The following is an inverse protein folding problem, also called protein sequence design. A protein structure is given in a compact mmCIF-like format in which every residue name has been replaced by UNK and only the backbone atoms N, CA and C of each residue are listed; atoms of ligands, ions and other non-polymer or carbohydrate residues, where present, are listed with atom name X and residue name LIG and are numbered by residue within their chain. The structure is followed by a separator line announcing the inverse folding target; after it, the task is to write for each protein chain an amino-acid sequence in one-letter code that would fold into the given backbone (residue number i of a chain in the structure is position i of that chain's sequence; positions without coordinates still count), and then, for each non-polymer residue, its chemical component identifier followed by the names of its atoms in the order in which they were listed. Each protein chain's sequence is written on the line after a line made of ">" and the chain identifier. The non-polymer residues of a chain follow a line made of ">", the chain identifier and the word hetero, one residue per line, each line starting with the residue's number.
data_IF_037693792026
#
_entry.id   IF_037693792026
#
_cell.length_a   1.000
_cell.length_b   1.000
_cell.length_c   1.000
_cell.angle_alpha   90.00
_cell.angle_beta   90.00
_cell.angle_gamma   90.00
#
_symmetry.space_group_name_H-M   'P 1'
#
loop_
_entity.id
_entity.type
_entity.pdbx_description
1 polymer ?
#
# COMPACT_ATOMS: atom_id res chain seq x y z
N UNK A 1 -13.93 1.58 16.38
CA UNK A 1 -14.02 0.32 15.44
C UNK A 1 -13.95 0.49 13.58
N UNK A 2 -15.20 0.66 13.80
CA UNK A 2 -15.72 0.67 12.03
C UNK A 2 -14.38 0.79 10.88
N UNK A 3 -14.15 2.37 11.54
CA UNK A 3 -13.00 2.63 10.29
C UNK A 3 -11.54 2.11 10.62
N UNK A 4 -10.98 1.75 11.65
CA UNK A 4 -10.18 0.58 11.89
C UNK A 4 -10.38 -0.67 10.71
N UNK A 5 -11.43 -1.55 10.82
CA UNK A 5 -11.81 -2.08 10.40
C UNK A 5 -11.92 -2.10 8.73
N UNK A 6 -12.67 -0.84 8.02
CA UNK A 6 -12.52 -1.02 6.96
C UNK A 6 -11.39 -0.61 6.34
N UNK A 7 -10.57 0.49 7.10
CA UNK A 7 -9.06 0.56 6.80
C UNK A 7 -8.20 -0.81 6.44
N UNK A 8 -8.46 -1.92 7.56
CA UNK A 8 -7.70 -2.88 7.40
C UNK A 8 -8.33 -3.88 6.10
N UNK A 9 -9.48 -3.84 5.95
CA UNK A 9 -9.57 -4.53 4.59
C UNK A 9 -9.44 -3.66 3.54
N UNK A 10 -9.70 -2.54 3.61
CA UNK A 10 -8.97 -2.06 1.88
C UNK A 10 -7.42 -1.77 1.71
N UNK A 11 -6.79 -1.59 2.92
CA UNK A 11 -5.52 -1.86 2.42
C UNK A 11 -4.96 -3.23 2.46
N UNK A 12 -5.42 -4.17 3.70
CA UNK A 12 -5.54 -5.82 2.93
C UNK A 12 -5.54 -6.14 1.77
N UNK A 13 -6.66 -5.74 1.42
CA UNK A 13 -6.87 -6.03 -0.40
C UNK A 13 -5.42 -5.90 -1.32
N UNK A 14 -5.29 -4.67 -1.35
CA UNK A 14 -4.06 -3.80 -2.06
C UNK A 14 -2.52 -5.16 -1.76
N UNK A 15 -2.52 -4.71 -0.38
CA UNK A 15 -1.98 -5.80 0.45
C UNK A 15 -1.51 -7.49 -0.08
N UNK A 16 -2.43 -7.93 -0.17
CA UNK A 16 -2.86 -9.47 -0.86
C UNK A 16 -2.28 -9.34 -2.39
N UNK A 17 -3.18 -8.78 -2.99
CA UNK A 17 -3.11 -8.70 -4.46
C UNK A 17 -1.29 -8.81 -4.79
N UNK A 18 -0.38 -7.57 -3.78
CA UNK A 18 1.24 -7.70 -3.82
C UNK A 18 1.34 -9.06 -3.63
N UNK A 19 1.30 -10.20 -2.60
CA UNK A 19 1.84 -11.05 -2.06
C UNK A 19 1.25 -11.55 -3.11
N UNK A 20 0.28 -12.01 -3.54
CA UNK A 20 -0.39 -12.87 -4.51
C UNK A 20 0.74 -13.43 -5.76
N UNK A 21 1.03 -11.69 -6.48
CA UNK A 21 1.68 -11.59 -7.57
C UNK A 21 2.94 -12.00 -7.19
N UNK A 22 3.80 -11.67 -5.63
CA UNK A 22 5.12 -12.04 -5.60
C UNK A 22 5.34 -13.09 -5.56
N UNK A 23 4.57 -14.35 -4.57
CA UNK A 23 4.40 -15.64 -4.32
C UNK A 23 4.16 -16.56 -5.78
N UNK A 24 3.45 -15.94 -7.03
CA UNK A 24 3.45 -16.49 -8.26
C UNK A 24 4.71 -16.46 -9.07
N UNK A 25 5.35 -15.39 -8.76
CA UNK A 25 6.72 -14.66 -9.31
C UNK A 25 8.15 -14.76 -9.02
N UNK A 26 8.66 -15.95 -8.28
CA UNK A 26 9.87 -16.10 -7.65
C UNK A 26 10.65 -15.79 -8.95
N UNK A 27 12.13 -15.40 -8.56
CA UNK A 27 12.93 -14.80 -6.98
C UNK A 27 12.37 -13.91 -6.55
N UNK A 28 11.98 -13.17 -5.47
CA UNK A 28 11.92 -12.31 -4.74
C UNK A 28 13.51 -10.78 -5.09
N UNK A 29 15.10 -12.17 -5.32
CA UNK A 29 16.21 -11.00 -5.50
C UNK A 29 16.79 -11.88 -6.66
N UNK A 30 17.39 -10.87 -7.56
CA UNK A 30 18.19 -11.99 -8.54
C UNK A 30 19.52 -11.21 -8.67
N UNK A 31 20.66 -11.47 -8.68
CA UNK A 31 21.85 -10.66 -9.24
C UNK A 31 22.24 -9.73 -8.24
N UNK A 32 21.73 -10.03 -6.89
CA UNK A 32 21.94 -8.85 -5.80
C UNK A 32 21.28 -7.26 -5.60
N UNK A 33 20.06 -7.48 -6.72
CA UNK A 33 19.20 -6.60 -6.71
C UNK A 33 17.38 -7.75 -6.37
N UNK A 34 17.26 -6.33 -6.03
CA UNK A 34 15.62 -6.49 -5.81
C UNK A 34 14.81 -6.85 -7.02
N UNK A 35 13.88 -8.05 -7.18
CA UNK A 35 13.25 -8.07 -8.23
C UNK A 35 11.60 -7.50 -8.27
N UNK A 36 10.71 -7.48 -9.43
CA UNK A 36 9.63 -6.95 -8.81
C UNK A 36 8.73 -7.54 -7.84
N UNK A 37 8.86 -9.21 -7.84
CA UNK A 37 8.12 -9.78 -6.91
C UNK A 37 8.79 -9.35 -5.38
N UNK A 38 10.18 -9.13 -5.11
CA UNK A 38 10.63 -8.50 -3.93
C UNK A 38 9.88 -7.24 -3.36
N UNK A 39 9.69 -6.66 -4.78
CA UNK A 39 9.20 -5.28 -4.49
C UNK A 39 7.69 -5.35 -3.94
N UNK A 40 6.97 -6.26 -4.16
CA UNK A 40 5.87 -6.70 -4.35
C UNK A 40 5.81 -7.27 -2.90
N UNK A 41 6.36 -8.13 -2.55
CA UNK A 41 6.71 -9.38 -1.27
C UNK A 41 7.03 -7.70 -0.17
N UNK A 42 8.19 -7.27 -0.14
CA UNK A 42 7.93 -6.36 0.75
C UNK A 42 7.03 -4.77 1.10
N UNK A 43 5.88 -4.44 -0.18
CA UNK A 43 4.76 -3.84 0.16
C UNK A 43 3.80 -4.43 0.87
N UNK A 44 3.37 -6.01 0.24
CA UNK A 44 2.94 -6.82 1.05
C UNK A 44 3.33 -6.64 2.48
N UNK A 45 4.25 -6.44 2.91
CA UNK A 45 4.77 -7.25 4.12
C UNK A 45 4.47 -5.79 5.14
N UNK A 46 4.68 -4.16 4.60
CA UNK A 46 4.78 -3.02 5.15
C UNK A 46 2.74 -3.12 5.04
N UNK A 47 2.67 -3.15 4.39
CA UNK A 47 0.95 -3.29 4.41
C UNK A 47 0.53 -4.00 5.33
N UNK A 48 0.57 -5.00 5.64
CA UNK A 48 0.18 -5.92 6.92
C UNK A 48 0.95 -5.55 8.30
N UNK A 49 1.92 -4.66 8.38
CA UNK A 49 2.29 -4.04 9.97
C UNK A 49 1.57 -2.91 9.75
N UNK A 50 1.39 -2.12 8.92
CA UNK A 50 0.71 -0.96 9.37
C UNK A 50 -0.89 -1.06 9.52
N UNK A 51 -1.42 -1.81 9.29
CA UNK A 51 -2.71 -2.97 8.98
C UNK A 51 -2.77 -3.18 10.54
N UNK A 52 -1.73 -3.79 11.03
CA UNK A 52 -1.88 -4.64 12.24
C UNK A 52 -1.68 -3.77 13.40
N UNK A 53 -0.47 -2.53 13.18
CA UNK A 53 -0.93 -1.23 14.06
C UNK A 53 -2.24 -0.98 14.15
N UNK A 54 -2.87 -0.42 13.26
CA UNK A 54 -4.16 0.15 12.82
C UNK A 54 -5.38 -0.51 14.24
N UNK A 55 -5.28 -2.13 13.41
CA UNK A 55 -5.95 -2.54 14.72
C UNK A 55 -6.01 -2.78 16.11
N UNK A 56 -4.55 -2.54 16.16
CA UNK A 56 -3.77 -2.80 17.60
C UNK A 56 -4.04 -1.75 18.58
N UNK A 57 -3.68 -0.87 17.94
CA UNK A 57 -3.26 0.88 19.19
C UNK A 57 -4.31 1.64 18.27
N UNK A 58 -4.34 2.17 16.72
CA UNK A 58 -5.23 2.68 16.14
C UNK A 58 -5.15 4.26 17.32
N UNK A 59 -3.97 4.28 17.10
CA UNK A 59 -3.09 5.67 17.71
C UNK A 59 -3.34 6.98 16.39
N UNK A 60 -2.49 8.15 16.62
CA UNK A 60 -2.75 8.87 15.71
C UNK A 60 -1.19 8.74 14.48
N UNK A 61 0.00 7.94 15.39
CA UNK A 61 0.85 7.22 14.61
C UNK A 61 0.46 6.73 13.71
N UNK A 62 -0.19 5.13 14.36
CA UNK A 62 -0.31 4.18 13.61
C UNK A 62 -1.48 4.69 12.08
N UNK A 63 -1.98 5.72 12.34
CA UNK A 63 -2.76 5.97 11.11
C UNK A 63 -2.56 6.65 10.00
N UNK A 64 -1.15 7.73 10.81
CA UNK A 64 -0.03 8.59 10.13
C UNK A 64 0.40 7.15 8.86
N UNK A 65 1.17 6.40 9.83
CA UNK A 65 2.13 5.39 8.73
C UNK A 65 0.57 4.57 7.84
N UNK A 66 0.51 4.10 8.29
CA UNK A 66 -1.13 3.46 7.24
C UNK A 66 -1.24 4.46 5.94
N UNK A 67 -1.84 6.05 6.34
CA UNK A 67 -1.61 6.75 5.43
C UNK A 67 -0.61 6.90 4.51
N UNK A 68 0.32 7.32 4.76
CA UNK A 68 1.43 7.00 4.07
C UNK A 68 2.13 5.90 3.08
N UNK A 69 1.70 4.67 3.76
CA UNK A 69 1.65 3.26 3.17
C UNK A 69 0.91 3.28 1.92
N UNK A 70 -0.60 3.70 2.42
CA UNK A 70 -1.77 3.61 1.40
C UNK A 70 -1.63 4.69 -0.08
N UNK A 71 -0.96 6.15 0.56
CA UNK A 71 -0.62 7.09 -0.41
C UNK A 71 0.02 6.63 -0.97
N UNK A 72 1.27 5.92 -0.97
CA UNK A 72 3.06 5.40 -1.18
C UNK A 72 2.86 4.44 -2.51
N UNK A 73 1.02 3.22 -2.39
CA UNK A 73 0.84 2.37 -3.02
C UNK A 73 -0.04 3.47 -4.32
N UNK A 74 -0.64 3.79 -4.08
CA UNK A 74 -1.37 4.72 -4.84
C UNK A 74 -0.34 5.21 -5.94
N UNK A 75 0.67 6.54 -5.84
CA UNK A 75 1.10 7.11 -6.17
C UNK A 75 2.25 6.16 -7.22
N UNK A 76 3.00 5.17 -6.58
CA UNK A 76 3.41 4.01 -7.27
C UNK A 76 3.35 3.38 -8.22
N UNK A 77 1.98 2.56 -8.15
CA UNK A 77 1.26 2.17 -9.51
C UNK A 77 0.84 3.24 -10.27
N UNK A 78 0.19 4.24 -9.84
CA UNK A 78 0.12 5.49 -11.04
C UNK A 78 1.32 6.01 -11.52
N UNK A 79 2.13 5.99 -11.16
CA UNK A 79 3.52 6.04 -11.45
C UNK A 79 4.12 5.01 -12.34
N UNK A 80 4.16 3.85 -12.36
CA UNK A 80 4.07 2.65 -12.87
C UNK A 80 3.79 2.48 -13.94
N UNK A 81 2.64 3.29 -14.60
CA UNK A 81 1.32 3.44 -15.68
C UNK A 81 1.84 4.61 -16.30
N UNK A 82 2.25 5.84 -16.07
CA UNK A 82 2.42 7.20 -16.97
C UNK A 82 3.82 7.92 -16.40
N UNK A 83 4.71 6.80 -15.69
CA UNK A 83 6.43 7.80 -15.58
C UNK A 83 7.17 6.81 -15.75
N UNK A 84 7.86 6.55 -17.13
CA UNK A 84 8.46 6.00 -17.42
C UNK A 84 10.21 6.30 -16.01
N UNK A 85 10.11 5.20 -15.02
CA UNK A 85 11.54 5.97 -14.25
C UNK A 85 12.16 4.39 -14.71
N UNK A 86 13.30 4.73 -15.14
CA UNK A 86 13.95 3.73 -14.69
C UNK A 86 15.05 2.61 -13.79
N UNK A 87 15.36 1.72 -14.04
CA UNK A 87 16.00 1.01 -12.40
C UNK A 87 16.61 2.09 -12.07
N UNK A 88 16.75 2.35 -10.41
CA UNK A 88 17.51 3.11 -9.61
C UNK A 88 18.12 1.94 -8.63
N UNK A 89 19.30 2.28 -8.21
CA UNK A 89 20.11 1.47 -7.88
C UNK A 89 19.65 -0.09 -7.50
N UNK A 90 19.10 -0.79 -6.53
CA UNK A 90 18.67 -1.85 -6.23
C UNK A 90 16.94 -2.20 -6.75
N UNK A 91 16.69 -0.79 -6.91
CA UNK A 91 14.92 -1.01 -7.60
C UNK A 91 14.84 -1.86 -8.88
N UNK A 92 14.47 -2.56 -9.31
CA UNK A 92 13.78 -2.83 -10.69
C UNK A 92 13.34 -1.50 -11.20
N UNK A 93 12.97 -1.35 -12.75
CA UNK A 93 12.53 -0.61 -13.49
C UNK A 93 10.99 -1.11 -13.54
N UNK A 94 9.72 -0.02 -13.02
CA UNK A 94 8.37 -0.72 -12.66
C UNK A 94 7.58 -0.25 -13.80
N UNK A 95 8.12 0.49 -14.75
CA UNK A 95 7.58 1.18 -16.02
C UNK A 95 6.51 0.18 -16.45
N UNK A 96 5.29 0.34 -16.91
CA UNK A 96 4.17 -1.07 -17.15
C UNK A 96 2.83 -0.33 -17.43
N UNK A 97 2.79 0.45 -18.92
CA UNK A 97 1.88 1.71 -19.58
C UNK A 97 0.65 0.67 -19.51
N UNK A 98 0.39 -0.53 -18.80
CA UNK A 98 -1.24 -0.88 -18.81
C UNK A 98 -1.68 -1.17 -17.89
N UNK A 99 -3.01 -1.07 -17.86
CA UNK A 99 -4.11 -1.09 -16.53
C UNK A 99 -5.19 -2.46 -17.13
N UNK A 100 -4.69 -3.68 -15.76
CA UNK A 100 -5.51 -4.49 -15.62
C UNK A 100 -6.25 -4.89 -14.35
N UNK A 101 -6.58 -6.15 -14.43
CA UNK A 101 -7.31 -6.55 -12.90
C UNK A 101 -6.99 -6.45 -12.07
N UNK A 102 -5.64 -6.41 -11.69
CA UNK A 102 -4.86 -6.51 -10.37
C UNK A 102 -4.61 -5.40 -10.06
N UNK A 103 -4.37 -4.42 -11.24
CA UNK A 103 -3.83 -2.91 -10.84
C UNK A 103 -5.28 -2.22 -10.28
N UNK A 104 -5.98 -2.42 -11.07
CA UNK A 104 -7.26 -1.83 -10.49
C UNK A 104 -7.95 -2.20 -9.22
N UNK A 105 -7.87 -2.92 -8.94
CA UNK A 105 -8.20 -4.09 -7.60
C UNK A 105 -6.96 -3.38 -6.49
N UNK A 106 -5.71 -3.23 -7.04
CA UNK A 106 -4.85 -2.59 -5.65
C UNK A 106 -4.71 -0.69 -6.09
N UNK A 107 -4.98 -0.58 -7.22
CA UNK A 107 -4.97 1.18 -6.86
C UNK A 107 -6.84 1.44 -6.12
N UNK A 108 -7.59 1.07 -6.63
CA UNK A 108 -9.18 1.28 -6.10
C UNK A 108 -9.05 0.88 -4.50
N UNK A 109 -8.67 -0.27 -4.25
CA UNK A 109 -8.19 -0.63 -2.80
C UNK A 109 -7.21 0.39 -1.90
N UNK A 110 -6.23 0.50 -2.30
CA UNK A 110 -5.62 1.41 -1.63
C UNK A 110 -5.97 2.89 -1.84
N UNK A 111 -6.43 3.40 -2.65
CA UNK A 111 -7.06 4.86 -2.72
C UNK A 111 -7.95 5.04 -1.64
N UNK A 112 -9.04 3.42 -1.61
CA UNK A 112 -10.04 3.94 -0.08
C UNK A 112 -9.39 3.73 1.02
N UNK A 113 -8.46 2.98 1.04
CA UNK A 113 -7.26 3.23 2.37
C UNK A 113 -6.87 4.59 2.78
N UNK A 114 -6.45 5.26 1.77
CA UNK A 114 -6.19 6.75 1.23
C UNK A 114 -7.66 7.40 2.45
N UNK A 115 -8.40 7.75 1.69
CA UNK A 115 -9.82 8.34 2.37
C UNK A 115 -10.06 7.85 3.62
N UNK A 116 -10.20 6.50 4.34
CA UNK A 116 -10.56 6.01 5.10
C UNK A 116 -9.38 6.57 6.24
N UNK A 117 -8.01 6.56 6.49
CA UNK A 117 -7.21 7.07 6.94
C UNK A 117 -6.88 8.52 7.30
N UNK A 118 -7.36 9.46 5.99
CA UNK A 118 -7.63 10.81 6.34
C UNK A 118 -9.10 10.77 6.92
N UNK A 119 -9.95 10.22 6.95
CA UNK A 119 -11.26 10.59 7.75
C UNK A 119 -10.93 10.23 9.10
N UNK A 120 -10.01 9.29 9.29
CA UNK A 120 -9.42 8.65 10.95
C UNK A 120 -8.83 9.68 11.43
N UNK A 121 -7.96 10.62 10.82
CA UNK A 121 -6.85 11.24 11.38
C UNK A 121 -8.02 12.66 11.80
N UNK A 122 -8.72 13.23 10.76
CA UNK A 122 -9.59 14.46 10.83
C UNK A 122 -10.43 13.98 12.30
N UNK A 123 -11.02 12.51 11.94
CA UNK A 123 -11.78 12.53 13.62
C UNK A 123 -10.88 12.22 14.66
N UNK A 124 -9.75 12.53 14.72
CA UNK A 124 -8.90 12.31 16.06
C UNK A 124 -8.51 14.11 16.59
N UNK A 125 -8.28 14.83 15.36
CA UNK A 125 -8.44 16.21 15.64
C UNK A 125 -9.37 17.12 15.73
N UNK A 126 -10.72 17.15 15.62
CA UNK A 126 -11.78 17.87 15.85
C UNK A 126 -11.33 18.03 17.67
N UNK A 127 -11.47 19.11 18.22
CA UNK A 127 -11.44 19.66 19.53
C UNK A 127 -13.00 19.21 20.00
N UNK A 128 -12.78 18.19 21.01
CA UNK A 128 -14.24 17.95 21.34
C UNK A 128 -14.96 19.18 22.06
N UNK A 129 -15.73 20.06 21.52
CA UNK A 129 -16.57 21.29 21.67
C UNK A 129 -17.40 20.33 23.20
N UNK A 130 -16.91 20.82 24.52
CA UNK A 130 -17.50 20.86 25.46
C UNK A 130 -18.31 21.99 25.96
#
# INVERSE_FOLDING_TARGET
>A
MVLRVLGALALGVSGWVHLRIALDRPPPTADGALTLSGLFAAQAAVCAVVVLAVLGRGSRAAWTAFLVVAAASVVALVASVYVRVPAIGPLPAMYEPLWYGDKYVAAGSAAVAVVVALAALAARGRPRRR
#
